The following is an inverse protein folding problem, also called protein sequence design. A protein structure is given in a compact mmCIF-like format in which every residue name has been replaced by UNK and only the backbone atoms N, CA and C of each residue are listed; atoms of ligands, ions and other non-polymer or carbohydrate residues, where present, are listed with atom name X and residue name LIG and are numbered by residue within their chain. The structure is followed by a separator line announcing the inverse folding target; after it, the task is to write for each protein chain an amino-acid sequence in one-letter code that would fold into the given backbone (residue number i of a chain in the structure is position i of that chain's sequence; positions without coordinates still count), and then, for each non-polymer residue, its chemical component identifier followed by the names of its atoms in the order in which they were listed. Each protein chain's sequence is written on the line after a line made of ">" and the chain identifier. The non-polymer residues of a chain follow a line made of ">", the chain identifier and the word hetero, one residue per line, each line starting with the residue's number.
data_IF_732031604388
#
_entry.id   IF_732031604388
#
_cell.length_a   1.000
_cell.length_b   1.000
_cell.length_c   1.000
_cell.angle_alpha   90.00
_cell.angle_beta   90.00
_cell.angle_gamma   90.00
#
_symmetry.space_group_name_H-M   'P 1'
#
loop_
_entity.id
_entity.type
_entity.pdbx_description
1 polymer ?
#
# COMPACT_ATOMS: atom_id res chain seq x y z
N UNK A 1 -1.81 6.19 21.32
CA UNK A 1 -2.30 5.05 20.37
C UNK A 1 -2.35 4.22 21.71
N UNK A 2 -3.41 3.11 21.30
CA UNK A 2 -3.47 1.89 22.78
C UNK A 2 -2.17 1.31 22.30
N UNK A 3 -1.48 0.79 23.07
CA UNK A 3 -0.37 -0.76 23.35
C UNK A 3 -1.33 -1.86 22.56
N UNK A 4 -0.64 -2.07 21.42
CA UNK A 4 -0.89 -3.10 20.64
C UNK A 4 -0.24 -4.44 21.67
N UNK A 5 -1.27 -5.49 21.58
CA UNK A 5 -0.74 -6.75 22.42
C UNK A 5 -0.82 -7.75 21.07
N UNK A 6 0.22 -8.48 20.65
CA UNK A 6 0.28 -9.54 20.10
C UNK A 6 -0.63 -10.36 20.37
N UNK A 7 -1.30 -11.41 19.69
CA UNK A 7 -1.11 -13.03 20.26
C UNK A 7 -0.53 -13.70 19.57
N UNK A 8 0.18 -14.46 20.70
CA UNK A 8 0.95 -15.88 20.03
C UNK A 8 0.65 -16.86 19.95
N UNK A 9 -1.23 -17.29 19.80
CA UNK A 9 -1.60 -18.40 19.98
C UNK A 9 -2.37 -18.39 18.77
N UNK A 10 -1.73 -19.64 17.59
CA UNK A 10 -2.27 -19.94 16.59
C UNK A 10 -3.55 -20.53 16.54
N UNK A 11 -4.67 -20.15 16.10
CA UNK A 11 -5.61 -21.04 16.04
C UNK A 11 -5.72 -22.50 15.70
N UNK A 12 -6.02 -23.48 16.14
CA UNK A 12 -6.76 -25.07 16.01
C UNK A 12 -6.33 -24.88 14.42
N UNK A 13 -6.27 -26.23 14.07
CA UNK A 13 -6.46 -26.52 12.82
C UNK A 13 -5.49 -26.76 11.83
N UNK A 14 -4.57 -26.56 11.58
CA UNK A 14 -2.99 -26.15 11.52
C UNK A 14 -3.17 -27.39 10.44
N UNK A 15 -2.32 -27.46 9.12
CA UNK A 15 -2.42 -29.16 8.85
C UNK A 15 -1.24 -29.41 8.13
N UNK A 16 -0.89 -27.78 7.68
CA UNK A 16 1.16 -27.89 7.12
C UNK A 16 0.97 -28.46 5.94
N UNK A 17 2.03 -28.90 5.19
CA UNK A 17 2.55 -30.04 4.45
C UNK A 17 2.68 -29.62 2.75
N UNK A 18 2.36 -27.57 2.32
CA UNK A 18 2.64 -27.53 1.21
C UNK A 18 4.11 -27.75 0.59
N UNK A 19 4.90 -27.32 1.72
CA UNK A 19 6.83 -27.06 1.66
C UNK A 19 6.95 -28.59 1.08
N UNK A 20 5.84 -29.64 1.93
CA UNK A 20 6.68 -31.48 1.75
C UNK A 20 6.31 -31.47 0.58
N UNK A 21 5.26 -31.10 -0.39
CA UNK A 21 4.49 -31.42 -1.50
C UNK A 21 5.83 -30.65 -2.45
N UNK A 22 6.33 -29.69 -2.32
CA UNK A 22 6.99 -28.55 -3.27
C UNK A 22 8.59 -27.92 -2.53
N UNK A 23 8.99 -28.70 -2.19
CA UNK A 23 10.44 -28.32 -2.04
C UNK A 23 11.57 -27.41 -2.54
N UNK A 24 11.14 -26.87 -3.84
CA UNK A 24 11.90 -25.92 -4.55
C UNK A 24 11.38 -24.74 -3.53
N UNK A 25 10.47 -24.49 -2.76
CA UNK A 25 9.70 -23.48 -2.68
C UNK A 25 10.37 -22.49 -1.36
N UNK A 26 10.97 -23.51 -0.33
CA UNK A 26 11.69 -23.48 0.59
C UNK A 26 12.64 -22.23 0.73
N UNK A 27 12.79 -21.58 1.82
CA UNK A 27 14.11 -21.25 1.90
C UNK A 27 15.63 -21.62 1.89
N UNK A 28 16.43 -20.95 1.73
CA UNK A 28 16.86 -19.90 1.47
C UNK A 28 16.43 -18.90 0.59
N UNK A 29 15.92 -19.42 -0.40
CA UNK A 29 15.68 -19.05 -2.24
C UNK A 29 14.37 -19.86 -2.93
N UNK A 30 13.29 -19.11 -2.03
CA UNK A 30 11.68 -19.74 -2.60
C UNK A 30 11.87 -19.23 -4.04
N UNK A 31 11.13 -20.27 -4.96
CA UNK A 31 11.14 -20.55 -5.91
C UNK A 31 9.37 -20.93 -6.25
N UNK A 32 9.02 -20.00 -6.80
CA UNK A 32 7.41 -20.08 -6.76
C UNK A 32 7.21 -19.70 -8.28
N UNK A 33 8.39 -20.38 -9.27
CA UNK A 33 7.89 -20.16 -10.93
C UNK A 33 7.01 -21.31 -11.34
N UNK A 34 6.81 -22.74 -10.57
CA UNK A 34 5.91 -23.87 -10.70
C UNK A 34 4.47 -23.06 -10.41
N UNK A 35 3.90 -21.96 -9.55
CA UNK A 35 2.94 -21.84 -9.27
C UNK A 35 2.01 -20.57 -10.33
N UNK A 36 0.94 -20.99 -10.39
CA UNK A 36 0.29 -20.12 -11.22
C UNK A 36 -0.10 -19.05 -10.20
N UNK A 37 -0.04 -17.77 -10.87
CA UNK A 37 -0.84 -16.21 -10.15
C UNK A 37 -2.19 -16.83 -10.36
N UNK A 38 -2.73 -16.19 -9.22
CA UNK A 38 -4.39 -16.21 -9.31
C UNK A 38 -4.79 -14.97 -8.55
N UNK A 39 -5.98 -14.47 -9.40
CA UNK A 39 -6.55 -13.29 -9.41
C UNK A 39 -6.75 -13.00 -7.70
N UNK A 40 -7.06 -12.10 -7.03
CA UNK A 40 -6.28 -11.75 -5.96
C UNK A 40 -7.91 -11.95 -5.55
N UNK A 41 -8.97 -12.14 -5.53
CA UNK A 41 -10.20 -12.21 -5.43
C UNK A 41 -10.91 -13.52 -5.45
N UNK A 42 -10.28 -14.24 -6.83
CA UNK A 42 -11.18 -15.54 -7.32
C UNK A 42 -11.10 -16.37 -6.15
N UNK A 43 -9.82 -16.97 -5.11
CA UNK A 43 -9.98 -17.90 -4.56
C UNK A 43 -10.41 -17.18 -3.02
N UNK A 44 -10.83 -16.12 -2.74
CA UNK A 44 -11.20 -15.77 -1.43
C UNK A 44 -12.17 -17.27 -0.66
N UNK A 45 -12.90 -17.82 -1.42
CA UNK A 45 -13.47 -18.82 -0.78
C UNK A 45 -12.60 -20.08 -0.34
N UNK A 46 -11.23 -20.28 -0.76
CA UNK A 46 -10.03 -21.10 -0.06
C UNK A 46 -9.44 -21.28 1.42
N UNK A 47 -9.40 -19.72 1.27
CA UNK A 47 -8.64 -19.14 3.09
C UNK A 47 -10.07 -19.68 3.82
N UNK A 48 -8.87 -20.43 4.42
CA UNK A 48 -9.20 -20.45 5.83
C UNK A 48 -8.79 -19.95 7.29
N UNK A 49 -8.13 -19.52 7.16
CA UNK A 49 -6.62 -19.20 7.97
C UNK A 49 -6.28 -17.38 7.35
N UNK A 50 -6.09 -16.80 8.31
CA UNK A 50 -5.18 -15.42 7.98
C UNK A 50 -3.81 -15.25 9.05
N UNK A 51 -2.98 -14.54 8.54
CA UNK A 51 -2.23 -13.51 9.33
C UNK A 51 -2.33 -11.97 9.05
N UNK A 52 -2.39 -11.53 10.06
CA UNK A 52 -2.56 -10.07 10.08
C UNK A 52 -1.61 -9.17 10.70
N UNK A 53 -1.60 -8.07 9.77
CA UNK A 53 -0.05 -7.31 9.64
C UNK A 53 -0.48 -6.32 11.04
N UNK A 54 0.02 -6.49 12.37
CA UNK A 54 0.18 -5.56 13.60
C UNK A 54 0.68 -4.65 13.09
N UNK A 55 2.11 -4.46 12.87
CA UNK A 55 2.63 -3.21 13.00
C UNK A 55 3.08 -3.38 11.12
N UNK A 56 2.68 -2.45 10.34
CA UNK A 56 2.85 -2.15 9.04
C UNK A 56 3.68 -1.24 9.18
N UNK A 57 5.68 -1.45 8.73
CA UNK A 57 6.73 -0.68 9.13
C UNK A 57 6.89 0.27 7.63
N UNK A 58 6.93 1.22 7.26
CA UNK A 58 6.56 1.45 5.92
C UNK A 58 8.24 2.82 5.82
N UNK A 59 9.25 2.32 5.03
CA UNK A 59 9.94 3.66 4.56
C UNK A 59 10.27 3.52 3.12
N UNK A 60 10.66 4.88 2.72
CA UNK A 60 11.02 5.43 1.42
C UNK A 60 11.91 6.91 1.37
N UNK A 61 12.51 6.58 0.41
CA UNK A 61 13.52 7.74 0.19
C UNK A 61 12.88 9.05 0.07
N UNK A 62 12.96 10.50 0.99
CA UNK A 62 12.45 11.49 0.71
C UNK A 62 13.44 12.76 0.08
N UNK A 63 14.59 12.42 -0.86
CA UNK A 63 15.55 13.01 -1.31
C UNK A 63 15.38 12.07 -2.36
N UNK A 64 15.06 11.62 -3.26
CA UNK A 64 15.43 10.40 -4.57
C UNK A 64 16.15 11.05 -5.47
N UNK A 65 17.12 10.71 -5.81
CA UNK A 65 18.65 10.77 -6.49
C UNK A 65 19.56 11.92 -5.71
N UNK A 66 19.24 12.23 -4.33
CA UNK A 66 21.08 12.42 -3.63
C UNK A 66 22.14 11.17 -3.22
N UNK A 67 23.20 11.87 -3.47
CA UNK A 67 24.34 10.67 -2.46
C UNK A 67 23.31 9.88 -1.65
N UNK A 68 23.14 10.90 -0.58
CA UNK A 68 22.57 9.95 0.61
C UNK A 68 20.98 10.23 0.85
N UNK A 69 20.12 9.44 -0.16
CA UNK A 69 18.62 9.64 0.16
C UNK A 69 18.12 9.92 1.78
N UNK A 70 18.03 10.74 2.46
CA UNK A 70 17.21 10.38 3.78
C UNK A 70 16.09 9.67 3.74
N UNK A 71 15.63 8.93 4.56
CA UNK A 71 14.94 8.26 4.77
C UNK A 71 13.42 8.77 5.63
N UNK A 72 12.09 8.69 5.38
CA UNK A 72 11.28 8.67 6.05
C UNK A 72 10.81 7.12 6.69
N UNK A 73 10.15 6.76 8.21
CA UNK A 73 9.51 5.53 8.05
C UNK A 73 8.40 6.26 8.90
N UNK A 74 7.73 5.58 8.77
CA UNK A 74 5.77 5.68 9.33
C UNK A 74 5.12 4.28 9.27
N UNK A 75 4.79 3.95 10.71
CA UNK A 75 3.98 2.74 11.11
C UNK A 75 2.58 2.70 10.50
N UNK A 76 2.08 2.61 9.58
CA UNK A 76 0.54 2.72 9.38
C UNK A 76 -0.16 1.71 10.10
N UNK A 77 -1.22 2.12 10.22
CA UNK A 77 -2.78 1.79 10.72
C UNK A 77 -2.26 -0.01 10.83
N UNK A 78 -2.42 -0.60 12.09
CA UNK A 78 -1.97 -1.92 12.56
C UNK A 78 -3.62 -2.28 12.02
N UNK A 79 -3.53 -3.86 11.46
CA UNK A 79 -4.14 -4.65 10.70
C UNK A 79 -5.15 -4.30 9.03
N UNK A 80 -4.25 -2.88 8.88
CA UNK A 80 -4.43 -2.83 7.18
C UNK A 80 -4.32 -3.67 6.34
N UNK A 81 -3.21 -4.72 6.63
CA UNK A 81 -2.70 -5.42 5.48
C UNK A 81 -2.73 -6.83 5.84
N UNK A 82 -3.26 -8.12 5.08
CA UNK A 82 -2.82 -9.35 5.87
C UNK A 82 -2.48 -10.18 4.71
N UNK A 83 -2.27 -11.37 4.85
CA UNK A 83 -2.17 -12.72 3.76
C UNK A 83 -3.02 -13.53 4.51
N UNK A 84 -4.01 -14.37 3.17
CA UNK A 84 -5.09 -15.51 3.13
C UNK A 84 -4.51 -16.64 2.83
N UNK A 85 -4.84 -17.47 3.61
CA UNK A 85 -4.17 -18.83 2.95
C UNK A 85 -5.28 -20.21 3.90
N UNK A 86 -5.32 -21.59 2.99
CA UNK A 86 -5.61 -22.26 3.65
C UNK A 86 -4.60 -22.79 4.70
N UNK A 87 -5.72 -24.64 5.44
CA UNK A 87 -4.98 -24.95 6.30
C UNK A 87 -3.66 -26.58 5.94
N UNK A 88 -2.97 -25.96 4.52
CA UNK A 88 -2.03 -26.50 3.85
C UNK A 88 -1.03 -25.55 3.85
N UNK A 89 -1.17 -24.34 3.78
CA UNK A 89 -0.11 -23.80 4.21
C UNK A 89 -0.55 -22.61 2.28
N UNK A 90 -1.33 -23.03 1.48
CA UNK A 90 -1.46 -22.63 0.47
C UNK A 90 -1.61 -20.60 0.27
N UNK A 91 -0.94 -19.87 -0.37
CA UNK A 91 -1.82 -18.87 0.20
C UNK A 91 -3.07 -17.94 -1.73
N UNK A 92 -3.91 -17.70 -1.22
CA UNK A 92 -4.92 -17.50 -1.53
C UNK A 92 -5.39 -15.87 -1.74
N UNK A 93 -4.92 -14.83 -1.15
CA UNK A 93 -5.58 -13.82 -1.07
C UNK A 93 -4.44 -12.86 -0.27
N UNK A 94 -4.08 -11.26 -0.87
CA UNK A 94 -3.22 -10.54 0.15
C UNK A 94 -4.30 -9.39 -0.13
N UNK A 95 -4.20 -8.56 1.27
CA UNK A 95 -4.67 -7.29 1.38
C UNK A 95 -3.49 -6.47 1.43
N UNK A 96 -3.36 -5.56 0.46
CA UNK A 96 -1.97 -4.55 0.68
C UNK A 96 -3.30 -3.24 1.36
N UNK A 97 -2.32 -2.12 2.27
CA UNK A 97 -2.66 -1.39 3.12
C UNK A 97 -3.39 -0.34 1.80
N UNK A 98 -4.65 0.64 2.60
CA UNK A 98 -5.26 1.60 2.28
C UNK A 98 -4.94 3.17 3.26
N UNK A 99 -4.70 4.08 2.42
CA UNK A 99 -4.22 5.60 3.16
C UNK A 99 -5.12 6.77 2.90
N UNK A 100 -5.46 7.41 3.30
CA UNK A 100 -5.58 8.82 3.25
C UNK A 100 -4.49 9.92 3.38
N UNK A 101 -4.61 10.76 2.12
CA UNK A 101 -3.79 12.19 2.77
C UNK A 101 -4.83 12.94 2.56
N UNK A 102 -4.24 13.83 3.12
CA UNK A 102 -5.39 15.38 2.86
C UNK A 102 -4.17 16.37 2.51
N UNK A 103 -4.01 17.51 1.11
CA UNK A 103 -3.27 18.13 1.09
C UNK A 103 -4.30 19.75 1.25
N UNK A 104 -3.67 20.15 1.97
CA UNK A 104 -4.49 21.60 2.02
C UNK A 104 -5.03 22.34 0.62
N UNK A 105 -5.72 22.75 0.75
CA UNK A 105 -6.24 23.35 -0.91
C UNK A 105 -6.85 22.59 -1.55
N UNK A 106 -6.53 21.37 -1.90
CA UNK A 106 -6.90 20.34 -2.89
C UNK A 106 -7.60 19.56 -2.26
N UNK A 107 -7.74 18.58 -1.52
CA UNK A 107 -8.60 18.24 -0.75
C UNK A 107 -8.10 16.57 -0.26
N UNK A 108 -9.07 15.83 0.48
CA UNK A 108 -8.46 14.43 0.14
C UNK A 108 -8.35 13.54 -1.10
N UNK A 109 -7.37 12.48 -0.91
CA UNK A 109 -7.57 11.79 -1.34
C UNK A 109 -6.70 10.47 -0.67
N UNK A 110 -7.81 8.91 -1.37
CA UNK A 110 -7.44 7.87 -1.16
C UNK A 110 -6.34 7.26 -2.25
N UNK A 111 -5.45 6.41 -1.55
CA UNK A 111 -4.20 5.87 -1.74
C UNK A 111 -4.28 4.08 -1.47
N UNK A 112 -4.72 3.47 -2.99
CA UNK A 112 -4.68 2.08 -1.72
C UNK A 112 -3.78 1.48 -3.43
N UNK A 113 -2.73 0.39 -2.55
CA UNK A 113 -2.30 -0.44 -3.28
C UNK A 113 -3.61 -1.70 -3.93
N UNK A 114 -3.65 -1.98 -4.72
CA UNK A 114 -4.67 -3.17 -5.62
C UNK A 114 -3.63 -4.38 -6.04
N UNK A 115 -3.60 -5.42 -5.27
CA UNK A 115 -3.47 -6.46 -5.49
C UNK A 115 -4.04 -7.06 -6.78
N UNK A 116 -3.46 -7.29 -7.63
CA UNK A 116 -4.12 -7.50 -8.94
C UNK A 116 -3.70 -9.36 -9.44
N UNK A 117 -2.56 -10.17 -8.82
CA UNK A 117 -2.59 -11.34 -8.77
C UNK A 117 -1.53 -11.46 -7.22
N UNK A 118 -1.75 -12.60 -7.54
CA UNK A 118 -0.74 -13.94 -6.09
C UNK A 118 -0.23 -14.87 -6.53
N UNK A 119 0.33 -15.81 -5.77
CA UNK A 119 1.03 -17.19 -5.18
C UNK A 119 1.95 -16.91 -4.44
N UNK A 120 1.98 -18.04 -3.36
CA UNK A 120 2.81 -18.48 -2.49
C UNK A 120 2.04 -19.50 -1.86
N UNK A 121 2.92 -19.22 -0.40
CA UNK A 121 2.68 -19.91 1.23
C UNK A 121 3.00 -19.22 2.66
N UNK A 122 2.33 -19.77 3.12
CA UNK A 122 2.53 -19.60 4.70
C UNK A 122 2.97 -21.08 5.37
N UNK A 123 3.99 -20.97 6.25
CA UNK A 123 3.66 -21.97 7.20
C UNK A 123 4.26 -22.04 8.71
N UNK A 124 2.99 -22.20 9.35
CA UNK A 124 2.88 -21.70 10.77
C UNK A 124 3.82 -22.76 11.83
N UNK A 125 4.33 -24.01 11.01
CA UNK A 125 4.97 -24.66 12.20
C UNK A 125 6.73 -23.65 12.38
N UNK A 126 7.11 -23.20 11.29
CA UNK A 126 8.83 -22.28 10.95
C UNK A 126 8.14 -21.14 11.36
N UNK A 127 7.09 -20.53 11.07
CA UNK A 127 6.95 -19.32 11.39
C UNK A 127 7.09 -18.10 10.01
N UNK A 128 7.10 -18.56 8.65
CA UNK A 128 7.84 -18.29 7.67
C UNK A 128 7.13 -18.08 6.41
N UNK A 129 7.21 -17.54 5.32
CA UNK A 129 6.52 -17.62 4.39
C UNK A 129 7.24 -17.21 3.09
N UNK A 130 6.44 -17.18 1.89
CA UNK A 130 6.95 -16.79 0.54
C UNK A 130 5.96 -16.28 -0.47
N UNK A 131 5.59 -14.82 -0.78
CA UNK A 131 4.68 -15.16 -1.42
C UNK A 131 4.44 -14.08 -2.65
N UNK A 132 4.71 -13.76 -3.85
CA UNK A 132 4.66 -13.32 -5.12
C UNK A 132 3.43 -12.38 -5.42
N UNK A 133 3.18 -11.18 -6.06
CA UNK A 133 2.18 -10.66 -6.19
C UNK A 133 2.34 -9.54 -6.86
N UNK A 134 1.56 -9.31 -7.76
CA UNK A 134 1.65 -8.13 -8.78
C UNK A 134 0.21 -6.77 -8.23
N UNK A 135 0.91 -5.85 -7.76
CA UNK A 135 0.65 -5.18 -7.26
C UNK A 135 -0.05 -3.45 -8.55
N UNK A 136 -0.92 -2.78 -8.20
CA UNK A 136 -1.41 -1.32 -9.07
C UNK A 136 -1.68 -0.71 -7.88
N UNK A 137 -0.87 0.61 -7.39
CA UNK A 137 -1.31 1.90 -6.73
C UNK A 137 -2.33 2.47 -7.40
N UNK A 138 -3.21 2.92 -6.45
CA UNK A 138 -4.36 3.37 -7.50
C UNK A 138 -4.58 5.17 -6.61
N UNK A 139 -4.72 6.27 -6.92
CA UNK A 139 -5.23 7.67 -6.40
C UNK A 139 -5.86 8.19 -6.77
N UNK A 140 -7.27 8.60 -5.57
CA UNK A 140 -8.80 9.06 -6.27
C UNK A 140 -8.63 10.01 -5.10
N UNK A 141 -9.83 11.36 -5.31
CA UNK A 141 -9.82 12.11 -4.67
C UNK A 141 -11.38 10.95 -4.01
N UNK A 142 -11.21 11.81 -2.69
CA UNK A 142 -12.37 11.44 -1.60
C UNK A 142 -13.85 12.24 -1.78
N UNK A 143 -14.67 11.88 -1.51
CA UNK A 143 -15.89 12.90 -1.44
C UNK A 143 -15.53 14.26 -0.60
N UNK A 144 -15.51 13.91 0.71
CA UNK A 144 -14.39 14.80 1.43
C UNK A 144 -14.17 16.19 0.79
N UNK A 145 -13.29 15.83 -0.04
CA UNK A 145 -12.61 16.78 -1.19
C UNK A 145 -13.20 17.97 -1.49
N UNK A 146 -14.87 17.76 -1.45
CA UNK A 146 -15.92 18.54 -1.85
C UNK A 146 -16.09 19.84 -0.65
N UNK A 147 -15.01 19.83 0.33
CA UNK A 147 -16.08 20.75 1.41
C UNK A 147 -14.66 21.62 1.18
N UNK A 148 -13.59 22.09 0.53
CA UNK A 148 -12.69 22.83 0.10
C UNK A 148 -13.18 24.06 -0.90
N UNK A 149 -12.69 25.74 -1.28
CA UNK A 149 -13.41 26.06 -1.98
C UNK A 149 -13.02 25.71 -3.79
N UNK A 150 -11.65 25.55 -3.33
CA UNK A 150 -10.78 24.69 -4.70
C UNK A 150 -11.45 23.40 -4.75
N UNK A 151 -11.80 22.68 -3.93
CA UNK A 151 -12.41 21.05 -4.28
C UNK A 151 -13.57 21.71 -4.86
N UNK A 152 -14.50 22.57 -4.26
CA UNK A 152 -15.52 22.33 -5.77
C UNK A 152 -15.39 22.77 -6.73
N UNK A 153 -14.30 23.63 -7.14
CA UNK A 153 -13.99 24.31 -8.53
C UNK A 153 -13.82 22.31 -9.46
N UNK A 154 -12.32 21.57 -8.26
CA UNK A 154 -12.18 20.36 -8.82
C UNK A 154 -13.59 19.61 -9.16
N UNK A 155 -14.19 19.29 -8.31
CA UNK A 155 -15.85 18.54 -8.16
C UNK A 155 -16.34 18.62 -9.68
N UNK A 156 -16.66 20.16 -10.15
CA UNK A 156 -16.62 20.65 -11.16
C UNK A 156 -16.14 20.41 -12.48
N UNK A 157 -14.75 20.23 -12.58
CA UNK A 157 -14.24 19.64 -13.31
C UNK A 157 -14.48 17.75 -13.45
N UNK A 158 -15.18 17.05 -12.39
CA UNK A 158 -15.43 15.87 -12.35
C UNK A 158 -16.43 15.36 -13.42
N UNK A 159 -17.74 16.69 -13.08
CA UNK A 159 -18.51 16.60 -13.70
C UNK A 159 -18.40 16.28 -15.13
N UNK A 160 -17.37 16.28 -15.86
CA UNK A 160 -16.93 15.95 -17.40
C UNK A 160 -16.91 14.92 -17.53
N UNK A 161 -17.03 13.65 -16.13
CA UNK A 161 -16.79 12.26 -16.47
C UNK A 161 -18.46 11.79 -17.02
N UNK A 162 -19.19 12.19 -17.31
CA UNK A 162 -20.55 11.93 -17.55
C UNK A 162 -20.57 12.08 -19.30
N UNK A 163 -19.65 12.75 -20.00
CA UNK A 163 -18.95 13.14 -21.37
C UNK A 163 -18.30 11.83 -21.41
N UNK A 164 -17.61 11.28 -20.99
CA UNK A 164 -17.09 10.06 -21.28
C UNK A 164 -15.40 10.16 -20.52
N UNK A 165 -14.83 11.50 -19.77
CA UNK A 165 -14.07 11.44 -19.43
C UNK A 165 -13.59 10.95 -18.29
N UNK A 166 -12.46 10.82 -17.59
CA UNK A 166 -12.00 9.79 -16.52
C UNK A 166 -10.72 10.39 -15.41
N UNK A 167 -11.93 11.70 -15.16
CA UNK A 167 -10.99 12.14 -13.93
C UNK A 167 -10.94 11.65 -13.15
N UNK A 168 -9.86 11.41 -11.41
CA UNK A 168 -10.43 10.47 -10.28
C UNK A 168 -10.95 10.73 -9.41
N UNK A 169 -12.27 10.71 -9.63
CA UNK A 169 -12.97 11.38 -8.53
C UNK A 169 -13.79 10.11 -7.97
N UNK A 170 -13.31 8.55 -8.38
CA UNK A 170 -13.70 7.16 -7.42
C UNK A 170 -12.62 6.49 -7.88
N UNK A 171 -12.56 5.09 -7.35
CA UNK A 171 -11.49 4.32 -7.55
C UNK A 171 -11.57 3.43 -9.09
N UNK A 172 -12.46 3.62 -9.54
CA UNK A 172 -12.68 2.85 -10.87
C UNK A 172 -12.09 4.15 -12.14
N UNK A 173 -11.96 5.60 -11.94
CA UNK A 173 -11.38 6.08 -12.10
C UNK A 173 -9.79 6.62 -11.65
N UNK A 174 -9.36 6.20 -11.25
CA UNK A 174 -8.07 6.43 -10.24
C UNK A 174 -6.90 6.27 -11.14
N UNK A 175 -5.89 7.60 -10.82
CA UNK A 175 -4.87 7.43 -11.15
C UNK A 175 -3.83 6.41 -10.81
N UNK A 176 -3.69 5.77 -12.03
CA UNK A 176 -2.85 4.39 -11.58
C UNK A 176 -1.20 4.86 -11.72
N UNK A 177 0.03 3.85 -10.96
CA UNK A 177 0.94 3.68 -10.69
C UNK A 177 1.23 1.84 -11.51
N UNK A 178 2.75 2.02 -12.09
CA UNK A 178 3.01 0.98 -12.81
C UNK A 178 4.31 0.59 -11.18
N UNK A 179 4.58 -0.41 -10.69
CA UNK A 179 5.64 -0.62 -9.70
C UNK A 179 6.00 -2.04 -10.11
N UNK A 180 7.40 -1.86 -9.70
CA UNK A 180 8.51 -2.99 -10.34
C UNK A 180 8.75 -3.25 -8.92
N UNK A 181 9.85 -4.59 -9.29
CA UNK A 181 10.84 -5.26 -8.61
C UNK A 181 12.03 -4.36 -8.32
N UNK A 182 12.83 -3.98 -7.21
CA UNK A 182 14.03 -3.60 -7.28
C UNK A 182 14.92 -4.30 -7.90
N UNK A 183 14.90 -5.63 -7.41
CA UNK A 183 16.48 -6.40 -7.80
C UNK A 183 16.48 -6.69 -9.04
N UNK A 184 15.11 -6.53 -10.16
CA UNK A 184 14.90 -6.83 -11.70
C UNK A 184 14.07 -5.87 -12.47
N UNK A 185 15.00 -5.60 -13.16
CA UNK A 185 14.45 -4.35 -14.21
C UNK A 185 13.40 -4.82 -14.70
N UNK A 186 12.31 -4.13 -14.50
CA UNK A 186 10.93 -3.89 -14.75
C UNK A 186 9.90 -5.11 -14.66
N UNK A 187 10.37 -5.79 -13.88
CA UNK A 187 10.02 -7.51 -13.13
C UNK A 187 8.27 -6.31 -12.16
N UNK A 188 7.11 -7.41 -12.93
CA UNK A 188 6.25 -6.30 -12.14
C UNK A 188 5.54 -7.33 -10.79
N UNK A 189 6.25 -8.40 -10.89
CA UNK A 189 6.42 -9.45 -9.43
C UNK A 189 7.20 -8.59 -8.02
N UNK A 190 6.35 -8.37 -7.67
CA UNK A 190 6.81 -8.04 -6.33
C UNK A 190 6.51 -9.54 -5.19
N UNK A 191 7.68 -9.36 -4.18
CA UNK A 191 7.91 -10.30 -3.21
C UNK A 191 7.77 -9.87 -1.99
N UNK A 192 7.29 -10.69 -1.32
CA UNK A 192 7.03 -10.56 -0.01
C UNK A 192 7.81 -11.74 0.65
N UNK A 193 8.92 -11.87 1.34
CA UNK A 193 9.72 -12.92 2.05
C UNK A 193 10.40 -12.33 3.59
N UNK A 194 10.62 -13.38 4.11
CA UNK A 194 10.86 -13.42 5.22
C UNK A 194 12.71 -12.57 5.47
N UNK A 195 12.55 -12.24 6.81
CA UNK A 195 13.70 -11.28 6.91
C UNK A 195 13.37 -9.67 7.12
N UNK A 196 13.84 -8.86 7.30
CA UNK A 196 13.69 -7.37 7.28
C UNK A 196 14.91 -6.54 5.88
N UNK A 197 14.03 -5.84 5.44
CA UNK A 197 14.52 -4.83 4.72
C UNK A 197 15.53 -3.60 6.12
N UNK A 198 16.82 -3.51 5.47
CA UNK A 198 17.82 -2.74 6.27
C UNK A 198 18.27 -3.50 7.54
N UNK A 199 18.02 -4.71 7.86
CA UNK A 199 18.18 -5.55 8.73
C UNK A 199 19.45 -5.24 9.62
N UNK A 200 19.51 -4.32 10.45
CA UNK A 200 20.64 -3.61 11.82
C UNK A 200 20.87 -2.64 11.41
N UNK A 201 20.09 -1.93 10.94
CA UNK A 201 20.15 -0.71 10.60
C UNK A 201 18.67 0.17 10.79
N UNK A 202 18.20 -0.90 11.25
CA UNK A 202 16.49 -0.17 11.87
C UNK A 202 16.56 0.51 12.83
N UNK A 203 15.66 2.06 12.97
CA UNK A 203 15.46 3.04 13.72
C UNK A 203 15.05 1.87 14.90
N UNK A 204 15.37 2.05 16.43
CA UNK A 204 14.56 1.51 17.10
C UNK A 204 12.97 1.24 17.61
N UNK A 205 12.29 2.44 16.92
CA UNK A 205 10.77 2.10 17.16
C UNK A 205 10.18 1.96 15.86
N UNK A 206 11.05 1.16 15.18
CA UNK A 206 10.17 0.10 13.98
C UNK A 206 10.10 -1.55 14.34
N UNK A 207 11.05 -1.20 15.32
CA UNK A 207 11.20 -2.83 15.36
C UNK A 207 9.97 -3.71 16.35
N UNK A 208 9.49 -4.61 16.20
CA UNK A 208 8.74 -5.35 17.21
C UNK A 208 8.89 -6.71 17.46
N UNK A 209 9.92 -7.33 17.58
CA UNK A 209 10.22 -7.94 18.44
C UNK A 209 9.91 -8.91 18.93
N UNK A 210 8.01 -8.74 20.05
CA UNK A 210 6.81 -8.94 20.24
C UNK A 210 5.83 -9.83 19.46
N UNK A 211 6.61 -9.86 17.99
CA UNK A 211 5.40 -10.04 16.85
C UNK A 211 5.73 -12.09 16.82
N UNK A 212 4.63 -11.90 16.37
CA UNK A 212 4.90 -13.69 15.70
C UNK A 212 5.58 -13.99 14.50
N UNK A 213 6.07 -13.78 13.86
CA UNK A 213 6.87 -13.38 12.82
C UNK A 213 7.12 -12.02 11.96
N UNK A 214 8.17 -12.13 11.04
CA UNK A 214 8.12 -10.69 10.22
C UNK A 214 8.05 -11.20 8.71
N UNK A 215 8.19 -9.85 8.07
CA UNK A 215 8.65 -10.38 6.76
C UNK A 215 8.93 -9.12 6.30
N UNK A 216 9.66 -8.97 4.72
CA UNK A 216 9.46 -7.88 3.80
C UNK A 216 8.71 -7.35 2.71
N UNK A 217 8.60 -6.91 2.60
CA UNK A 217 8.14 -6.21 1.03
C UNK A 217 9.00 -4.90 0.22
N UNK A 218 9.86 -5.32 -0.69
CA UNK A 218 9.85 -3.90 -1.47
C UNK A 218 9.61 -3.86 -3.19
N UNK A 219 9.03 -2.16 -3.29
CA UNK A 219 8.87 -1.85 -4.39
C UNK A 219 9.64 -1.18 -4.63
N UNK A 220 9.72 -0.80 -6.26
CA UNK A 220 9.95 0.23 -6.99
C UNK A 220 8.89 0.74 -7.84
N UNK A 221 8.64 2.25 -7.36
CA UNK A 221 7.63 3.29 -7.78
C UNK A 221 8.18 3.56 -9.57
N UNK A 222 7.00 3.14 -10.43
CA UNK A 222 7.28 3.19 -11.73
C UNK A 222 6.14 4.64 -12.25
N UNK A 223 6.47 4.78 -13.43
CA UNK A 223 5.69 5.79 -14.36
C UNK A 223 4.04 5.73 -13.40
N UNK A 224 3.53 7.25 -14.43
CA UNK A 224 2.13 7.25 -13.88
C UNK A 224 1.25 6.61 -15.29
N UNK A 225 0.27 5.35 -15.40
CA UNK A 225 -0.40 5.03 -16.06
C UNK A 225 -1.00 5.94 -17.19
N UNK A 226 -1.05 6.63 -18.05
CA UNK A 226 -1.20 8.05 -19.00
C UNK A 226 -2.38 6.99 -20.38
N UNK A 227 -3.34 6.45 -19.93
CA UNK A 227 -3.95 5.73 -20.95
C UNK A 227 -5.20 6.38 -20.86
N UNK A 228 -5.22 7.34 -20.45
CA UNK A 228 -6.45 8.59 -20.59
C UNK A 228 -6.64 9.61 -21.79
N UNK A 229 -7.32 10.68 -21.77
CA UNK A 229 -7.51 11.94 -22.82
C UNK A 229 -5.75 12.07 -22.06
N UNK A 230 -5.46 13.46 -23.21
CA UNK A 230 -4.48 14.31 -22.85
C UNK A 230 -5.39 15.13 -21.73
N UNK A 231 -6.07 15.68 -21.50
CA UNK A 231 -6.51 16.56 -21.04
C UNK A 231 -6.68 16.05 -19.41
N UNK A 232 -6.78 14.36 -19.15
CA UNK A 232 -6.96 13.84 -17.80
C UNK A 232 -5.75 13.38 -17.47
N UNK A 233 -4.78 13.20 -18.16
CA UNK A 233 -3.20 12.65 -18.26
C UNK A 233 -2.64 14.17 -17.76
N UNK A 234 -3.13 15.66 -17.92
CA UNK A 234 -2.32 16.44 -17.84
C UNK A 234 -2.60 16.98 -16.46
N UNK A 235 -3.87 17.01 -15.87
CA UNK A 235 -4.23 16.56 -14.79
C UNK A 235 -3.58 15.56 -13.58
N UNK A 236 -3.91 14.67 -14.35
CA UNK A 236 -3.28 13.38 -13.41
C UNK A 236 -2.03 13.62 -12.97
N UNK A 237 -0.81 14.60 -13.71
CA UNK A 237 0.40 14.81 -13.44
C UNK A 237 0.49 15.77 -12.59
N UNK A 238 -0.31 17.11 -12.35
CA UNK A 238 -0.28 18.00 -10.98
C UNK A 238 -0.76 17.19 -10.06
N UNK A 239 -1.54 16.29 -9.98
CA UNK A 239 -2.52 15.72 -8.85
C UNK A 239 -0.51 14.89 -7.75
N UNK A 240 -0.05 14.25 -9.39
CA UNK A 240 0.44 13.55 -8.52
C UNK A 240 2.12 14.08 -8.22
N UNK A 241 1.94 15.42 -8.52
CA UNK A 241 2.78 16.26 -8.50
C UNK A 241 2.61 16.93 -6.56
N UNK A 242 1.47 17.02 -6.38
CA UNK A 242 0.72 17.55 -5.21
C UNK A 242 0.89 16.38 -4.20
N UNK A 243 0.91 15.10 -4.50
CA UNK A 243 1.07 14.15 -3.52
C UNK A 243 2.59 13.43 -3.47
N UNK A 244 3.26 14.19 -4.29
CA UNK A 244 4.82 13.79 -4.07
C UNK A 244 5.49 14.99 -2.79
N UNK A 245 5.13 16.02 -3.10
CA UNK A 245 5.36 17.10 -2.24
C UNK A 245 4.78 16.68 -0.83
N UNK A 246 3.60 16.36 -0.78
CA UNK A 246 2.58 16.02 0.71
C UNK A 246 3.36 15.10 1.36
N UNK A 247 3.56 13.98 0.85
CA UNK A 247 4.29 12.53 1.32
C UNK A 247 6.15 12.84 1.47
N UNK A 248 6.42 13.85 0.66
CA UNK A 248 8.43 13.83 0.66
C UNK A 248 8.88 12.74 -0.15
N UNK A 249 7.73 12.78 -1.40
CA UNK A 249 8.18 11.96 -2.67
C UNK A 249 7.84 10.59 -2.54
N UNK A 250 7.06 9.99 -1.70
CA UNK A 250 6.99 8.63 -1.57
C UNK A 250 6.69 8.07 -3.05
N UNK A 251 5.59 8.54 -3.32
CA UNK A 251 5.39 8.25 -5.19
C UNK A 251 6.34 8.68 -6.40
N UNK A 252 7.04 9.27 -5.81
CA UNK A 252 8.23 9.62 -7.32
C UNK A 252 8.57 8.26 -8.08
N UNK A 253 8.41 8.67 -9.25
CA UNK A 253 8.97 7.33 -9.98
C UNK A 253 10.42 7.17 -9.90
N UNK A 254 10.70 6.00 -9.56
CA UNK A 254 12.35 5.41 -9.24
C UNK A 254 12.53 5.23 -7.96
N UNK A 255 11.53 5.91 -7.09
CA UNK A 255 11.74 5.38 -5.26
C UNK A 255 11.46 3.96 -5.25
N UNK A 256 12.21 3.66 -3.94
CA UNK A 256 12.34 2.66 -3.40
C UNK A 256 11.15 2.78 -2.40
N UNK A 257 10.35 1.86 -2.11
CA UNK A 257 9.38 1.47 -0.66
C UNK A 257 9.23 0.49 -0.36
N UNK A 258 10.13 0.55 1.03
CA UNK A 258 10.10 -1.04 1.63
C UNK A 258 9.18 -0.73 2.68
N UNK A 259 8.31 -1.87 3.10
CA UNK A 259 7.54 -2.43 4.13
C UNK A 259 8.31 -3.44 4.91
N UNK A 260 8.49 -3.52 5.98
CA UNK A 260 9.03 -4.00 7.43
C UNK A 260 7.41 -4.48 7.78
N UNK A 261 6.80 -6.23 7.39
CA UNK A 261 5.52 -6.20 8.17
C UNK A 261 5.42 -7.02 9.38
N UNK A 262 5.33 -6.70 10.44
CA UNK A 262 5.33 -7.55 11.73
C UNK A 262 4.24 -8.14 12.07
N UNK A 263 4.03 -9.21 12.12
CA UNK A 263 2.58 -10.39 11.84
C UNK A 263 1.56 -10.80 13.27
N UNK A 264 0.38 -10.75 13.50
CA UNK A 264 0.13 -11.42 14.28
C UNK A 264 -0.03 -13.03 14.40
N UNK A 265 -0.33 -13.63 15.20
CA UNK A 265 -0.67 -15.30 14.96
C UNK A 265 -1.58 -15.41 14.47
N UNK A 266 -1.43 -16.68 13.44
CA UNK A 266 -2.37 -16.97 12.60
C UNK A 266 -3.84 -16.98 13.47
N UNK A 267 -4.90 -17.13 12.86
CA UNK A 267 -6.37 -17.10 13.23
C UNK A 267 -7.26 -17.34 12.43
N UNK A 268 -8.31 -17.69 12.35
CA UNK A 268 -9.32 -18.16 11.22
C UNK A 268 -9.97 -16.81 10.89
N UNK A 269 -10.16 -17.21 9.44
CA UNK A 269 -10.77 -16.24 8.54
C UNK A 269 -12.37 -16.30 8.60
N UNK A 270 -12.74 -14.84 8.76
CA UNK A 270 -14.29 -14.55 8.66
C UNK A 270 -14.16 -13.76 7.14
N UNK A 271 -14.55 -14.65 6.27
CA UNK A 271 -14.89 -14.82 4.95
C UNK A 271 -15.81 -13.37 4.63
N UNK A 272 -17.02 -13.08 5.41
CA UNK A 272 -17.41 -12.15 4.80
C UNK A 272 -16.80 -10.57 5.03
N UNK A 273 -16.01 -11.08 6.38
CA UNK A 273 -14.91 -9.63 6.58
C UNK A 273 -13.88 -9.48 5.89
N UNK A 274 -13.33 -10.67 5.64
CA UNK A 274 -12.32 -10.61 4.66
C UNK A 274 -12.71 -9.99 3.33
N UNK A 275 -13.89 -10.30 2.78
CA UNK A 275 -14.46 -9.65 1.31
C UNK A 275 -14.60 -7.83 1.63
N UNK A 276 -15.42 -7.67 2.82
CA UNK A 276 -15.40 -5.97 3.04
C UNK A 276 -14.16 -5.61 3.68
N UNK A 277 -13.18 -6.40 3.99
CA UNK A 277 -12.33 -5.14 4.37
C UNK A 277 -11.75 -3.63 3.60
N UNK A 278 -11.66 -3.99 2.59
CA UNK A 278 -10.67 -2.82 1.48
C UNK A 278 -11.98 -1.94 1.53
N UNK A 279 -13.39 -2.23 2.17
CA UNK A 279 -14.56 -1.34 1.60
C UNK A 279 -14.42 -0.78 2.98
N UNK A 280 -14.37 -1.19 4.15
CA UNK A 280 -14.84 -0.49 5.42
C UNK A 280 -13.38 0.62 5.77
N UNK A 281 -12.23 -0.29 5.06
CA UNK A 281 -11.41 1.16 4.99
C UNK A 281 -11.35 2.19 4.35
N UNK A 282 -11.55 1.91 2.98
CA UNK A 282 -11.75 2.94 2.33
C UNK A 282 -13.29 4.09 2.73
N UNK A 283 -14.07 3.70 3.28
CA UNK A 283 -15.20 4.46 3.89
C UNK A 283 -15.18 5.06 4.95
N UNK A 284 -14.28 4.44 6.16
CA UNK A 284 -13.31 5.09 7.12
C UNK A 284 -12.55 6.67 6.52
N UNK A 285 -11.84 6.25 5.40
CA UNK A 285 -11.16 7.07 5.56
C UNK A 285 -12.23 8.29 4.40
N UNK A 286 -12.91 8.07 3.96
CA UNK A 286 -13.85 8.73 3.00
C UNK A 286 -14.67 9.84 4.33
N UNK A 287 -15.25 9.29 5.51
CA UNK A 287 -16.40 9.94 6.39
C UNK A 287 -15.00 10.50 7.32
N UNK A 288 -14.37 10.19 7.75
CA UNK A 288 -13.66 10.20 9.32
C UNK A 288 -12.02 10.97 8.87
N UNK A 289 -11.36 10.86 7.75
CA UNK A 289 -10.23 10.60 7.82
C UNK A 289 -9.71 10.12 8.19
N UNK A 290 -9.63 8.67 9.05
CA UNK A 290 -9.06 8.28 10.04
C UNK A 290 -9.46 6.62 9.32
N UNK A 291 -8.15 6.23 9.89
CA UNK A 291 -8.35 4.45 9.55
C UNK A 291 -9.17 4.36 10.75
N UNK A 292 -9.62 2.91 10.66
CA UNK A 292 -10.89 2.11 11.62
C UNK A 292 -9.97 1.52 12.82
N UNK A 293 -8.75 1.09 12.78
CA UNK A 293 -7.64 0.79 13.77
C UNK A 293 -6.91 1.98 14.33
N UNK A 294 -6.93 3.31 13.96
CA UNK A 294 -6.22 4.23 14.16
C UNK A 294 -5.44 4.47 13.15
N UNK A 295 -4.58 5.83 13.24
CA UNK A 295 -4.26 6.95 12.13
C UNK A 295 -2.58 5.90 11.67
N UNK A 296 -2.12 5.62 12.68
CA UNK A 296 -0.87 4.44 12.53
C UNK A 296 0.21 5.63 13.20
N UNK A 297 1.23 6.09 12.78
CA UNK A 297 2.12 7.18 13.59
C UNK A 297 2.42 8.18 12.14
N UNK A 298 2.57 9.49 12.52
CA UNK A 298 3.59 10.85 12.09
C UNK A 298 4.46 9.67 11.32
N UNK A 299 4.85 10.04 9.97
CA UNK A 299 6.23 10.06 9.36
C UNK A 299 7.46 10.93 10.11
N UNK A 300 8.30 10.04 10.26
CA UNK A 300 9.77 10.61 10.82
C UNK A 300 10.53 10.28 10.35
N UNK A 301 12.02 10.70 10.41
CA UNK A 301 13.60 10.30 9.76
C UNK A 301 13.49 9.29 11.15
N UNK A 302 15.30 8.18 10.71
CA UNK A 302 15.44 7.52 11.72
C UNK A 302 15.79 7.98 13.26
N UNK A 303 16.38 9.69 13.26
CA UNK A 303 16.83 10.31 13.95
C UNK A 303 15.23 10.75 15.63
N UNK A 304 14.11 10.18 14.87
CA UNK A 304 12.74 10.83 15.07
C UNK A 304 12.63 11.97 15.02
N UNK A 305 13.13 12.76 14.14
CA UNK A 305 12.73 14.25 14.00
C UNK A 305 11.50 14.16 12.53
N UNK A 306 10.31 14.71 12.98
CA UNK A 306 8.96 14.79 12.33
C UNK A 306 9.40 15.15 10.80
N UNK A 307 9.01 14.63 9.76
CA UNK A 307 9.27 14.83 8.23
C UNK A 307 7.77 15.74 8.56
N UNK A 308 8.23 17.00 7.97
CA UNK A 308 7.38 17.99 7.15
C UNK A 308 7.57 18.84 5.84
N UNK A 309 6.03 18.96 5.32
CA UNK A 309 6.42 18.91 3.88
C UNK A 309 6.58 20.55 3.42
N UNK A 310 7.71 21.22 2.58
CA UNK A 310 7.69 22.40 2.25
C UNK A 310 6.45 22.91 2.36
N UNK A 311 5.35 23.73 2.62
CA UNK A 311 4.24 24.29 2.45
C UNK A 311 4.38 25.01 1.52
N UNK A 312 5.36 25.55 0.74
CA UNK A 312 5.57 26.50 0.07
C UNK A 312 5.39 25.69 -1.42
N UNK A 313 5.53 25.20 -2.02
CA UNK A 313 5.71 24.00 -2.52
C UNK A 313 4.26 23.81 -3.06
N UNK A 314 3.26 23.76 -2.11
CA UNK A 314 1.69 23.61 -2.52
C UNK A 314 1.28 24.80 -3.29
N UNK A 315 1.75 25.78 -3.01
CA UNK A 315 1.42 27.18 -3.77
C UNK A 315 1.76 27.17 -5.00
N UNK A 316 2.40 26.33 -5.84
CA UNK A 316 3.12 25.92 -6.79
C UNK A 316 1.85 24.78 -7.86
N UNK A 317 1.72 23.77 -6.68
CA UNK A 317 0.68 23.24 -7.15
C UNK A 317 -1.03 23.72 -7.31
N UNK A 318 -1.37 24.68 -6.36
CA UNK A 318 -2.77 25.64 -6.54
C UNK A 318 -2.51 26.43 -7.87
N UNK A 319 -1.15 26.99 -8.02
CA UNK A 319 -1.23 27.32 -9.78
C UNK A 319 -1.45 26.98 -10.63
N UNK A 320 -0.46 25.63 -10.43
CA UNK A 320 -0.84 24.77 -12.00
C UNK A 320 -2.31 24.39 -12.22
N UNK A 321 -2.64 24.05 -11.20
CA UNK A 321 -4.49 23.75 -11.06
C UNK A 321 -5.06 25.12 -11.55
N UNK A 322 -4.60 26.04 -11.35
CA UNK A 322 -5.39 27.19 -11.89
C UNK A 322 -5.02 27.52 -13.19
N UNK A 323 -3.78 27.18 -13.51
CA UNK A 323 -3.70 27.66 -14.88
C UNK A 323 -4.11 26.06 -16.18
N UNK A 324 -4.16 25.08 -15.84
CA UNK A 324 -5.00 24.17 -15.80
C UNK A 324 -6.39 24.21 -16.46
N UNK A 325 -6.88 24.56 -15.49
CA UNK A 325 -8.38 25.24 -15.33
C UNK A 325 -8.64 26.49 -16.02
N UNK A 326 -7.75 27.33 -16.53
CA UNK A 326 -7.75 28.18 -17.75
C UNK A 326 -7.84 28.39 -18.83
N UNK A 327 -6.85 26.76 -18.90
CA UNK A 327 -6.52 26.69 -20.10
C UNK A 327 -7.53 25.51 -20.93
N UNK A 328 -8.72 25.15 -20.04
CA UNK A 328 -9.16 23.89 -20.84
C UNK A 328 -10.70 24.23 -19.89
N UNK A 329 -11.08 24.90 -19.36
CA UNK A 329 -12.57 24.92 -19.16
C UNK A 329 -12.85 26.27 -18.76
#
# INVERSE_FOLDING_TARGET
>A
MKKLIPNHIPAKGWKGGFLKKNPEMKYPTPDLGALKFNDNLDKIHNITRQQRVLWPEFTWETQKGKTDPKRCFQMFAPDISRVGYDNTGQSWSIICPQQGTFIPGVGTFNVEVTVTGQKGWVDESNKSLAVDMMVKPKIWFSPAANESSLGKILWSIFELNHLGYCFPSEKKKAIELNTYQTTKQKSTTIALRDGLFMEGNLPPFTIHKEAWSHANVEVEIGEIDLNHSHLVNEFNTIIMKAFNIGSGNMLQQGNILAWNVWFDAPSLVKQSEWRNHADVWRRSIDIDHCSPDGPGTDPRFANGTPFKPEKELFDEVITDIKNFIKKHI
#
